data_IF_515358141695
#
_entry.id   IF_515358141695
#
_cell.length_a   1.000
_cell.length_b   1.000
_cell.length_c   1.000
_cell.angle_alpha   90.00
_cell.angle_beta   90.00
_cell.angle_gamma   90.00
#
_symmetry.space_group_name_H-M   'P 1'
#
loop_
_entity.id
_entity.type
_entity.pdbx_description
1 polymer ?
#
# COMPACT_ATOMS: atom_id res chain seq x y z
N UNK A 1 -31.29 -16.06 40.15
CA UNK A 1 -30.12 -15.72 39.12
C UNK A 1 -30.45 -14.18 39.05
N UNK A 2 -29.54 -13.44 39.11
CA UNK A 2 -29.96 -11.71 38.92
C UNK A 2 -29.88 -12.10 37.55
N UNK A 3 -30.20 -10.87 36.56
CA UNK A 3 -30.24 -10.81 35.50
C UNK A 3 -28.97 -10.26 35.05
N UNK A 4 -28.15 -10.54 33.56
CA UNK A 4 -26.86 -10.03 33.61
C UNK A 4 -26.86 -8.41 33.33
N UNK A 5 -25.94 -7.84 34.43
CA UNK A 5 -25.36 -6.48 34.16
C UNK A 5 -24.74 -6.24 32.74
N UNK A 6 -26.03 -4.85 32.00
CA UNK A 6 -25.72 -4.12 31.04
C UNK A 6 -24.36 -3.76 31.20
N UNK A 7 -23.22 -3.96 30.47
CA UNK A 7 -22.13 -3.60 30.78
C UNK A 7 -22.27 -1.69 30.09
N UNK A 8 -22.47 -0.84 30.77
CA UNK A 8 -22.51 0.60 30.34
C UNK A 8 -21.06 0.48 29.33
N UNK A 9 -21.18 0.21 28.11
CA UNK A 9 -20.42 1.26 26.95
C UNK A 9 -20.30 2.48 27.39
N UNK A 10 -20.00 3.24 28.42
CA UNK A 10 -20.43 4.72 28.32
C UNK A 10 -18.79 5.76 29.04
N UNK A 11 -17.93 4.40 28.89
CA UNK A 11 -16.45 6.00 29.50
C UNK A 11 -15.24 5.37 29.28
N UNK A 12 -14.92 5.44 27.84
CA UNK A 12 -13.92 4.45 27.33
C UNK A 12 -13.40 5.37 25.96
N UNK A 13 -13.64 6.49 25.72
CA UNK A 13 -13.14 7.49 24.74
C UNK A 13 -12.72 8.92 25.08
N UNK A 14 -11.92 8.83 26.35
CA UNK A 14 -11.30 10.32 26.51
C UNK A 14 -9.57 10.01 26.15
N UNK A 15 -9.24 10.85 24.87
CA UNK A 15 -7.58 10.90 24.76
C UNK A 15 -7.05 11.31 26.00
N UNK A 16 -5.58 10.48 25.86
CA UNK A 16 -4.76 10.45 27.00
C UNK A 16 -4.55 11.65 27.28
N UNK A 17 -3.95 12.37 25.86
CA UNK A 17 -3.89 13.63 26.10
C UNK A 17 -4.94 14.58 26.44
N UNK A 18 -6.15 14.25 26.24
CA UNK A 18 -7.41 15.15 27.35
C UNK A 18 -7.78 15.15 28.48
N UNK A 19 -7.53 13.45 28.71
CA UNK A 19 -7.12 13.16 30.48
C UNK A 19 -6.29 13.91 30.92
N UNK A 20 -5.03 14.47 30.46
CA UNK A 20 -4.10 14.79 31.05
C UNK A 20 -4.15 16.68 31.12
N UNK A 21 -4.83 17.35 30.17
CA UNK A 21 -5.34 18.46 29.72
C UNK A 21 -6.09 18.59 31.01
N UNK A 22 -7.39 17.74 31.30
CA UNK A 22 -8.17 18.18 32.41
C UNK A 22 -7.89 17.65 33.78
N UNK A 23 -6.75 17.01 34.27
CA UNK A 23 -6.09 16.79 35.03
C UNK A 23 -4.65 17.82 35.39
N UNK A 24 -4.72 18.35 34.55
CA UNK A 24 -3.50 19.64 34.37
C UNK A 24 -4.10 20.83 34.68
N UNK A 25 -5.70 20.94 34.28
CA UNK A 25 -6.36 22.03 34.45
C UNK A 25 -6.90 21.87 35.82
N UNK A 26 -7.47 20.83 36.39
CA UNK A 26 -8.08 20.69 37.61
C UNK A 26 -7.42 20.35 38.95
N UNK A 27 -6.22 19.95 38.52
CA UNK A 27 -5.31 20.03 40.08
C UNK A 27 -4.47 21.68 39.83
N UNK A 28 -4.74 22.75 38.98
CA UNK A 28 -4.14 24.01 38.85
C UNK A 28 -2.59 23.56 39.17
N UNK A 29 -1.94 23.13 38.86
CA UNK A 29 -0.29 22.92 38.01
C UNK A 29 0.03 23.78 37.81
N UNK A 30 0.82 24.69 38.50
CA UNK A 30 1.77 26.06 37.88
C UNK A 30 3.36 25.84 37.06
N UNK A 31 4.02 26.26 36.67
CA UNK A 31 5.36 26.86 36.55
C UNK A 31 5.30 25.36 35.53
N UNK A 32 7.16 25.08 35.36
CA UNK A 32 7.51 23.93 34.53
C UNK A 32 6.77 22.49 34.72
N UNK A 33 6.48 21.98 35.53
CA UNK A 33 5.85 20.45 36.12
C UNK A 33 4.17 20.97 34.87
N UNK A 34 3.83 21.56 34.82
CA UNK A 34 2.54 22.06 33.77
C UNK A 34 3.56 21.28 32.72
N UNK A 35 3.86 21.91 31.85
CA UNK A 35 4.69 21.45 30.90
C UNK A 35 5.28 20.15 30.57
N UNK A 36 5.25 19.78 31.91
CA UNK A 36 5.95 18.32 31.57
C UNK A 36 5.01 17.44 31.49
N UNK A 37 3.92 17.66 31.73
CA UNK A 37 3.14 16.92 32.16
C UNK A 37 2.27 16.71 30.86
N UNK A 38 2.17 18.02 30.40
CA UNK A 38 1.58 18.06 28.57
C UNK A 38 2.50 17.47 27.57
N UNK A 39 3.92 17.87 27.61
CA UNK A 39 4.83 16.70 27.02
C UNK A 39 4.41 15.41 27.25
N UNK A 40 4.56 14.77 28.47
CA UNK A 40 3.76 13.45 28.50
C UNK A 40 2.56 13.00 27.50
N UNK A 41 1.82 13.44 28.49
CA UNK A 41 0.37 13.43 27.73
C UNK A 41 0.28 13.27 25.88
N UNK A 42 1.12 14.41 25.53
CA UNK A 42 1.84 14.51 23.96
C UNK A 42 2.31 13.09 23.55
N UNK A 43 3.66 12.46 24.09
CA UNK A 43 4.56 11.67 23.92
C UNK A 43 3.65 10.16 23.67
N UNK A 44 2.77 10.19 24.68
CA UNK A 44 2.24 8.85 24.98
C UNK A 44 1.17 9.07 24.28
N UNK A 45 0.35 9.62 23.42
CA UNK A 45 -0.69 9.82 22.63
C UNK A 45 -0.07 9.61 21.06
N UNK A 46 1.17 9.92 21.06
CA UNK A 46 2.07 9.70 19.71
C UNK A 46 2.58 8.22 19.60
N UNK A 47 2.43 7.24 20.91
CA UNK A 47 3.51 6.00 20.91
C UNK A 47 1.81 5.09 21.16
N UNK A 48 0.70 5.93 21.77
CA UNK A 48 -0.28 4.37 21.61
C UNK A 48 -1.41 5.24 20.40
N UNK A 49 -2.21 4.18 19.93
CA UNK A 49 -3.23 4.69 19.30
C UNK A 49 -4.51 5.91 19.57
N UNK A 50 -4.58 6.75 19.57
CA UNK A 50 -5.42 7.79 19.92
C UNK A 50 -5.80 8.59 18.60
N UNK A 51 -7.24 8.09 18.29
CA UNK A 51 -7.79 8.18 17.07
C UNK A 51 -7.44 9.51 16.43
N UNK A 52 -8.40 10.94 16.80
CA UNK A 52 -7.80 12.25 17.04
C UNK A 52 -6.46 12.51 16.58
N UNK A 53 -5.89 12.28 17.57
CA UNK A 53 -4.16 12.46 17.01
C UNK A 53 -3.85 11.92 16.01
N UNK A 54 -3.81 10.64 15.67
CA UNK A 54 -3.66 9.95 14.47
C UNK A 54 -4.21 10.67 13.26
N UNK A 55 -5.17 11.00 13.17
CA UNK A 55 -5.65 11.26 11.88
C UNK A 55 -4.84 12.87 11.69
N UNK A 56 -4.33 13.56 12.71
CA UNK A 56 -4.09 15.25 12.57
C UNK A 56 -2.40 14.51 12.59
N UNK A 57 -1.81 13.60 12.98
CA UNK A 57 -0.18 13.22 12.87
C UNK A 57 0.03 12.59 11.09
N UNK A 58 -1.24 11.96 10.78
CA UNK A 58 -1.13 11.58 9.33
C UNK A 58 -0.97 12.64 8.29
N UNK A 59 -1.75 13.67 8.37
CA UNK A 59 -2.44 14.88 7.67
C UNK A 59 -0.61 15.64 7.38
N UNK A 60 -0.09 15.95 8.73
CA UNK A 60 0.88 16.77 8.91
C UNK A 60 2.35 15.68 7.91
N UNK A 61 2.10 14.52 8.59
CA UNK A 61 3.42 13.32 8.01
C UNK A 61 3.41 13.64 6.20
N UNK A 62 2.11 13.51 5.71
CA UNK A 62 1.68 13.39 4.55
C UNK A 62 2.26 14.84 3.96
N UNK A 63 1.55 15.78 3.89
CA UNK A 63 1.55 17.05 3.58
C UNK A 63 3.89 17.24 3.49
N UNK A 64 4.15 17.09 4.61
CA UNK A 64 5.75 17.15 5.13
C UNK A 64 6.21 16.19 3.97
N UNK A 65 6.07 15.30 3.93
CA UNK A 65 6.55 13.97 2.67
C UNK A 65 6.24 14.55 1.57
N UNK A 66 5.13 14.80 1.14
CA UNK A 66 4.95 15.16 -0.59
C UNK A 66 5.72 16.57 -0.50
N UNK A 67 6.45 17.59 0.09
CA UNK A 67 7.31 18.29 -0.46
C UNK A 67 8.83 17.37 0.12
N UNK A 68 8.61 16.90 0.51
CA UNK A 68 10.40 16.18 0.02
C UNK A 68 10.28 15.00 -0.96
N UNK A 69 9.54 14.81 -1.26
CA UNK A 69 9.08 14.13 -2.99
C UNK A 69 9.00 15.33 -3.94
N UNK A 70 8.26 16.29 -3.65
CA UNK A 70 8.21 17.25 -4.53
C UNK A 70 10.12 17.87 -4.83
N UNK A 71 10.25 18.29 -3.56
CA UNK A 71 11.62 18.36 -3.88
C UNK A 71 12.92 17.55 -4.35
N UNK A 72 12.82 16.44 -4.38
CA UNK A 72 13.33 15.24 -4.84
C UNK A 72 13.04 15.45 -6.60
N UNK A 73 11.65 15.68 -7.07
CA UNK A 73 11.46 15.60 -8.06
C UNK A 73 12.24 16.79 -8.83
N UNK A 74 12.43 17.93 -8.43
CA UNK A 74 13.10 18.97 -8.72
C UNK A 74 14.71 19.41 -8.80
N UNK A 75 15.43 19.03 -7.73
CA UNK A 75 16.33 19.10 -7.40
C UNK A 75 17.26 17.92 -7.35
N UNK A 76 16.96 16.66 -7.08
CA UNK A 76 17.70 15.39 -7.01
C UNK A 76 17.82 14.55 -8.18
N UNK A 77 19.18 14.68 -8.54
CA UNK A 77 19.00 13.83 -10.36
C UNK A 77 18.00 12.27 -10.31
N UNK A 78 17.91 12.20 -10.97
CA UNK A 78 17.89 11.04 -11.34
C UNK A 78 18.88 9.69 -11.41
N UNK A 79 18.53 8.58 -11.06
CA UNK A 79 19.59 7.28 -10.96
C UNK A 79 19.16 6.04 -11.94
N UNK A 80 19.21 6.05 -12.80
CA UNK A 80 19.10 5.20 -13.77
C UNK A 80 19.76 3.37 -13.36
N UNK A 81 19.12 2.43 -13.32
CA UNK A 81 19.63 1.54 -12.45
C UNK A 81 18.73 0.04 -13.12
N UNK A 82 16.94 0.21 -13.31
CA UNK A 82 16.34 -1.07 -14.03
C UNK A 82 15.57 -0.25 -15.34
N UNK A 83 15.18 1.56 -14.90
CA UNK A 83 14.12 1.56 -16.38
C UNK A 83 14.19 1.39 -17.69
N UNK A 84 15.71 1.62 -17.88
CA UNK A 84 16.24 1.80 -19.49
C UNK A 84 16.10 -0.33 -19.56
N UNK A 85 16.51 -0.79 -18.44
CA UNK A 85 16.11 -2.45 -19.20
C UNK A 85 14.82 -3.04 -19.35
N UNK A 86 13.82 -2.54 -18.55
CA UNK A 86 12.18 -2.44 -18.63
C UNK A 86 11.86 -2.24 -19.78
N UNK A 87 12.16 -0.62 -19.75
CA UNK A 87 12.13 -0.57 -20.94
C UNK A 87 12.45 -1.36 -22.86
N UNK A 88 13.60 -1.68 -22.71
CA UNK A 88 14.31 -2.49 -23.36
C UNK A 88 13.29 -3.89 -23.91
N UNK A 89 13.38 -4.64 -22.46
CA UNK A 89 12.06 -5.85 -22.35
C UNK A 89 10.88 -5.53 -22.83
N UNK A 90 10.62 -4.58 -22.63
CA UNK A 90 8.91 -4.33 -23.55
C UNK A 90 9.16 -3.93 -24.95
N UNK A 91 9.81 -3.50 -25.76
CA UNK A 91 10.21 -2.98 -27.11
C UNK A 91 10.43 -4.14 -27.55
N UNK A 92 11.07 -5.07 -26.89
CA UNK A 92 11.14 -6.55 -28.00
C UNK A 92 9.61 -7.62 -27.44
N UNK A 93 9.38 -7.26 -26.54
CA UNK A 93 8.06 -7.55 -26.09
C UNK A 93 6.55 -7.08 -27.41
N UNK A 94 6.99 -5.91 -27.75
CA UNK A 94 6.51 -5.22 -28.57
C UNK A 94 6.53 -5.33 -29.70
N UNK A 95 7.70 -5.85 -30.24
CA UNK A 95 7.91 -6.49 -31.45
C UNK A 95 7.38 -7.75 -31.63
N UNK A 96 6.86 -8.55 -30.95
CA UNK A 96 5.83 -9.45 -31.12
C UNK A 96 6.81 -11.10 -30.51
N UNK A 97 8.01 -11.16 -29.78
CA UNK A 97 8.25 -11.44 -29.52
C UNK A 97 7.93 -12.50 -28.11
N UNK A 98 7.43 -13.60 -27.74
CA UNK A 98 6.60 -14.54 -26.55
C UNK A 98 7.55 -15.37 -25.92
N UNK A 99 8.65 -15.69 -26.39
CA UNK A 99 9.44 -16.51 -25.66
C UNK A 99 10.43 -15.95 -24.62
N UNK A 100 10.60 -16.02 -23.64
CA UNK A 100 11.11 -15.88 -22.49
C UNK A 100 12.43 -15.12 -21.95
N UNK A 101 13.32 -16.30 -22.86
CA UNK A 101 14.40 -16.53 -23.05
C UNK A 101 14.95 -15.46 -24.14
N UNK A 102 14.01 -14.98 -24.99
CA UNK A 102 14.87 -13.62 -26.16
C UNK A 102 14.60 -12.64 -25.35
N UNK A 103 13.48 -12.31 -24.37
CA UNK A 103 13.14 -11.25 -23.90
C UNK A 103 14.34 -10.91 -22.45
N UNK A 104 14.71 -9.87 -23.59
CA UNK A 104 16.02 -9.27 -22.42
C UNK A 104 16.45 -7.90 -22.41
N UNK A 105 17.23 -7.14 -21.03
CA UNK A 105 17.90 -5.62 -21.46
C UNK A 105 19.09 -5.28 -20.89
N UNK A 106 19.64 -4.56 -20.43
CA UNK A 106 21.06 -3.99 -20.23
C UNK A 106 21.23 -4.81 -18.97
N UNK A 107 20.94 -5.11 -17.85
CA UNK A 107 20.45 -5.90 -16.65
C UNK A 107 20.50 -7.41 -17.01
N UNK A 108 20.36 -7.74 -18.32
CA UNK A 108 20.35 -9.45 -18.56
C UNK A 108 18.32 -9.92 -18.46
N UNK A 109 18.59 -11.02 -18.64
CA UNK A 109 16.88 -11.38 -19.06
C UNK A 109 15.70 -11.05 -18.26
N UNK A 110 14.95 -10.72 -18.83
CA UNK A 110 13.04 -10.68 -17.93
C UNK A 110 13.16 -11.83 -17.30
N UNK A 111 13.29 -11.47 -15.62
CA UNK A 111 13.31 -12.45 -14.52
C UNK A 111 11.59 -12.26 -13.98
N UNK A 112 11.07 -11.33 -14.10
CA UNK A 112 9.42 -11.08 -13.49
C UNK A 112 8.24 -11.58 -14.40
N UNK A 113 7.41 -12.07 -13.83
CA UNK A 113 5.74 -12.69 -14.51
C UNK A 113 5.72 -11.88 -15.39
N UNK A 114 4.31 -12.21 -16.33
CA UNK A 114 3.88 -11.41 -17.48
C UNK A 114 3.47 -9.83 -16.70
N UNK A 115 3.03 -10.15 -16.13
CA UNK A 115 1.94 -9.16 -15.39
C UNK A 115 3.06 -7.58 -15.34
N UNK A 116 4.35 -7.49 -15.04
CA UNK A 116 5.86 -7.03 -15.30
C UNK A 116 5.67 -5.89 -16.68
N UNK A 117 5.63 -7.55 -17.75
CA UNK A 117 5.47 -6.40 -18.95
C UNK A 117 4.10 -5.74 -19.78
N UNK A 118 2.69 -6.33 -19.01
CA UNK A 118 1.18 -5.46 -19.31
C UNK A 118 1.74 -4.58 -18.87
N UNK A 119 2.13 -4.22 -17.37
CA UNK A 119 2.05 -3.00 -16.38
C UNK A 119 2.99 -1.90 -17.32
N UNK A 120 4.38 -2.20 -17.82
CA UNK A 120 5.62 -1.91 -18.02
C UNK A 120 5.08 -1.58 -19.77
N UNK A 121 4.40 -1.80 -20.44
CA UNK A 121 4.08 -1.85 -21.92
C UNK A 121 2.83 -0.50 -21.83
N UNK A 122 2.01 -0.39 -21.01
CA UNK A 122 1.33 0.90 -20.33
C UNK A 122 1.84 1.93 -19.79
N UNK A 123 3.24 1.69 -19.35
CA UNK A 123 3.64 2.57 -18.94
C UNK A 123 4.84 3.34 -19.84
N UNK A 124 5.82 2.34 -20.66
CA UNK A 124 5.91 3.05 -21.95
C UNK A 124 5.20 3.73 -22.79
N UNK A 125 4.21 3.58 -22.96
CA UNK A 125 2.63 4.35 -23.89
C UNK A 125 2.92 5.25 -22.66
N UNK A 126 2.68 5.38 -22.02
CA UNK A 126 2.25 6.91 -21.35
C UNK A 126 3.38 8.23 -21.05
N UNK A 127 4.63 7.29 -21.48
CA UNK A 127 5.95 7.94 -21.35
C UNK A 127 6.91 8.07 -22.53
N UNK A 128 6.50 8.35 -23.69
CA UNK A 128 6.68 8.16 -24.94
C UNK A 128 7.79 7.33 -25.05
N UNK A 129 7.06 5.81 -25.44
CA UNK A 129 8.13 4.66 -25.19
C UNK A 129 9.42 4.69 -24.24
N UNK A 130 9.18 5.61 -23.03
CA UNK A 130 10.02 5.47 -21.74
C UNK A 130 10.86 6.67 -21.81
N UNK A 131 11.35 7.36 -23.03
CA UNK A 131 11.74 8.73 -22.45
C UNK A 131 11.49 9.60 -21.82
N UNK A 132 10.11 10.32 -21.47
CA UNK A 132 9.89 11.03 -20.64
C UNK A 132 9.92 10.53 -19.11
N UNK A 133 11.29 10.72 -18.75
CA UNK A 133 11.64 9.99 -17.47
C UNK A 133 10.73 11.22 -16.45
N UNK A 134 10.73 12.21 -16.37
CA UNK A 134 9.83 13.31 -15.51
C UNK A 134 8.40 12.72 -15.04
N UNK A 135 7.75 12.62 -16.49
CA UNK A 135 6.15 11.78 -16.58
C UNK A 135 6.65 10.57 -15.22
N UNK A 136 7.44 9.42 -15.79
CA UNK A 136 7.76 8.75 -15.31
C UNK A 136 7.78 8.49 -13.40
N UNK A 137 8.43 9.67 -13.49
CA UNK A 137 8.56 9.98 -12.10
C UNK A 137 7.47 10.51 -11.41
N UNK A 138 6.72 11.46 -11.87
CA UNK A 138 5.63 11.63 -11.59
C UNK A 138 4.45 10.60 -11.19
N UNK A 139 4.62 9.55 -12.29
CA UNK A 139 2.91 8.47 -11.50
C UNK A 139 4.12 7.46 -10.81
N UNK A 140 5.28 7.33 -11.09
CA UNK A 140 5.75 6.73 -9.51
C UNK A 140 5.61 7.39 -8.38
N UNK A 141 5.79 9.01 -8.27
CA UNK A 141 5.18 9.22 -7.06
C UNK A 141 3.63 9.39 -6.68
N UNK A 142 2.99 9.43 -7.56
CA UNK A 142 1.60 8.78 -7.51
C UNK A 142 1.05 7.63 -6.70
N UNK A 143 2.18 6.35 -7.00
CA UNK A 143 2.01 5.42 -6.82
C UNK A 143 2.84 5.30 -5.22
N UNK A 144 3.70 5.54 -4.85
CA UNK A 144 4.24 5.99 -3.94
C UNK A 144 3.26 6.93 -2.78
N UNK A 145 2.41 7.70 -3.03
CA UNK A 145 1.69 8.29 -2.66
C UNK A 145 0.45 7.22 -2.22
N UNK A 146 -0.41 6.82 -2.99
CA UNK A 146 -1.69 5.68 -2.91
C UNK A 146 -0.99 4.38 -1.99
N UNK A 147 0.37 4.42 -2.23
CA UNK A 147 0.94 3.28 -1.26
C UNK A 147 0.81 3.55 0.34
N UNK A 148 1.43 5.25 0.55
CA UNK A 148 1.50 5.28 1.40
C UNK A 148 0.11 5.31 2.31
N UNK A 149 -1.06 5.98 1.40
CA UNK A 149 -2.77 5.92 2.21
C UNK A 149 -3.00 4.20 2.00
N UNK A 150 -2.98 3.60 1.46
CA UNK A 150 -2.63 2.39 1.82
C UNK A 150 -2.41 1.59 3.01
N UNK A 151 -1.47 1.79 3.31
CA UNK A 151 -0.78 1.10 4.53
C UNK A 151 -0.89 2.31 6.06
N UNK A 152 -1.45 3.58 5.99
CA UNK A 152 -1.77 4.13 6.67
C UNK A 152 -3.08 3.75 7.25
N UNK A 153 -3.97 3.56 5.99
CA UNK A 153 -5.16 2.57 6.62
C UNK A 153 -5.11 1.66 7.46
N UNK A 154 -4.45 0.82 6.90
CA UNK A 154 -3.49 -0.55 7.52
C UNK A 154 -4.14 -0.27 9.01
N UNK A 155 -3.07 0.35 9.05
CA UNK A 155 -2.42 0.79 10.57
C UNK A 155 -3.93 1.75 11.68
N UNK A 156 -4.59 2.47 10.93
CA UNK A 156 -5.91 2.97 10.99
C UNK A 156 -6.76 2.36 12.01
N UNK A 157 -6.74 1.03 10.94
CA UNK A 157 -7.20 -0.12 11.36
C UNK A 157 -7.42 -0.81 12.19
N UNK A 158 -6.01 -1.72 12.49
CA UNK A 158 -5.59 -2.39 13.60
C UNK A 158 -5.83 -1.45 14.50
N UNK A 159 -5.85 -0.06 14.87
CA UNK A 159 -5.81 0.52 16.17
C UNK A 159 -5.00 0.39 17.15
N UNK A 160 -3.75 -0.61 16.44
CA UNK A 160 -2.65 -0.82 17.78
C UNK A 160 -1.40 0.32 17.81
N UNK A 161 -1.52 1.04 16.61
CA UNK A 161 0.18 1.35 16.26
C UNK A 161 0.27 2.83 16.10
N UNK A 162 0.51 3.40 17.04
CA UNK A 162 0.60 4.78 17.11
C UNK A 162 1.06 5.67 16.00
N UNK A 163 1.18 6.68 16.33
CA UNK A 163 1.81 7.96 14.87
C UNK A 163 2.90 7.78 14.70
N UNK A 164 3.72 7.43 15.55
CA UNK A 164 5.41 7.05 15.62
C UNK A 164 5.70 6.60 14.64
N UNK A 165 5.40 5.42 14.48
CA UNK A 165 5.89 4.57 13.67
C UNK A 165 5.43 5.62 11.85
N UNK A 166 4.75 6.19 11.73
CA UNK A 166 4.83 6.92 10.43
C UNK A 166 5.75 7.91 10.15
N UNK A 167 6.29 8.44 11.14
CA UNK A 167 7.35 9.43 10.94
C UNK A 167 8.47 8.63 10.83
N UNK A 168 9.36 7.86 11.44
CA UNK A 168 10.16 6.35 10.89
C UNK A 168 9.54 6.03 9.72
N UNK A 169 8.95 5.51 9.21
CA UNK A 169 8.73 4.89 7.95
C UNK A 169 8.60 5.70 6.81
N UNK A 170 7.82 7.13 6.98
CA UNK A 170 7.35 7.65 5.65
C UNK A 170 8.41 9.05 5.80
N UNK A 171 9.23 9.41 6.59
CA UNK A 171 10.04 10.92 6.62
C UNK A 171 11.51 10.52 6.41
N UNK A 172 11.98 9.53 7.69
CA UNK A 172 13.16 9.25 7.63
C UNK A 172 13.54 7.88 6.47
N UNK A 173 12.76 7.47 6.08
CA UNK A 173 13.05 6.46 5.11
C UNK A 173 13.73 7.02 3.58
N UNK A 174 14.78 7.46 3.61
CA UNK A 174 15.59 7.83 2.32
C UNK A 174 15.83 6.53 0.81
N UNK A 175 15.93 5.59 1.67
CA UNK A 175 15.93 4.08 0.75
C UNK A 175 14.89 4.44 0.18
N UNK A 176 13.26 4.35 0.55
CA UNK A 176 11.91 4.56 -0.31
C UNK A 176 11.70 5.44 -1.05
N UNK A 177 11.92 6.54 -0.82
CA UNK A 177 12.08 7.80 -1.64
C UNK A 177 12.59 7.63 -2.98
N UNK A 178 13.85 6.71 -2.40
CA UNK A 178 15.14 6.39 -3.86
C UNK A 178 14.33 5.38 -4.52
N UNK A 179 13.75 3.97 -4.15
CA UNK A 179 12.94 3.05 -4.84
C UNK A 179 12.33 3.46 -5.76
N UNK A 180 11.19 4.64 -5.46
CA UNK A 180 10.03 4.60 -6.21
C UNK A 180 10.23 5.68 -6.92
N UNK A 181 11.11 7.22 -6.71
CA UNK A 181 11.20 8.48 -7.08
C UNK A 181 12.48 8.23 -8.01
N UNK A 182 13.23 7.72 -7.80
CA UNK A 182 14.62 8.09 -8.58
C UNK A 182 15.12 6.83 -9.22
N UNK A 183 14.81 5.53 -9.19
CA UNK A 183 15.07 4.28 -9.64
C UNK A 183 13.92 3.66 -10.65
N UNK A 184 12.23 4.14 -9.98
CA UNK A 184 11.47 3.70 -10.68
C UNK A 184 10.93 2.39 -11.41
N UNK A 185 11.72 1.20 -9.38
CA UNK A 185 11.29 -0.23 -9.56
C UNK A 185 10.43 -1.07 -9.77
N UNK A 186 10.38 -2.25 -10.48
CA UNK A 186 9.30 -3.00 -10.01
C UNK A 186 8.64 -3.29 -8.79
N UNK A 187 9.01 -3.04 -7.85
CA UNK A 187 8.68 -3.35 -6.08
C UNK A 187 7.64 -2.62 -5.96
N UNK A 188 7.75 -1.12 -6.21
CA UNK A 188 6.35 -0.25 -5.69
C UNK A 188 4.88 -0.55 -6.28
N UNK A 189 5.13 -1.49 -7.56
CA UNK A 189 3.81 -1.65 -8.30
C UNK A 189 3.44 -3.00 -7.83
N UNK A 190 3.71 -3.89 -7.17
CA UNK A 190 3.92 -4.68 -6.78
C UNK A 190 3.10 -4.88 -5.50
N UNK A 191 3.97 -4.24 -4.70
CA UNK A 191 3.29 -3.71 -3.55
C UNK A 191 2.07 -2.66 -3.31
N UNK A 192 2.12 -2.20 -4.13
CA UNK A 192 0.58 -1.67 -4.64
C UNK A 192 -0.76 -2.09 -4.51
N UNK A 193 -0.49 -3.55 -5.37
CA UNK A 193 -1.36 -4.34 -5.36
C UNK A 193 -1.41 -5.58 -4.06
N UNK A 194 -0.56 -5.39 -3.38
CA UNK A 194 -0.73 -5.95 -2.17
C UNK A 194 -0.95 -5.33 -1.21
N UNK A 195 -0.86 -4.29 -1.36
CA UNK A 195 -1.68 -2.99 0.11
C UNK A 195 -3.23 -3.28 0.08
N UNK A 196 -3.48 -2.86 -1.39
CA UNK A 196 -4.60 -2.87 -2.14
C UNK A 196 -5.38 -3.98 -1.42
N UNK A 197 -4.77 -5.14 -1.59
CA UNK A 197 -5.59 -6.29 -1.67
C UNK A 197 -6.14 -6.83 0.23
N UNK A 198 -4.93 -6.33 0.74
CA UNK A 198 -4.84 -6.46 2.32
C UNK A 198 -5.93 -5.42 2.75
N UNK A 199 -5.84 -4.36 2.29
CA UNK A 199 -7.23 -3.26 2.37
C UNK A 199 -8.70 -3.91 1.88
N UNK A 200 -8.59 -4.05 0.96
CA UNK A 200 -9.93 -5.17 0.58
C UNK A 200 -10.56 -6.42 1.62
N UNK A 201 -9.34 -6.91 2.15
CA UNK A 201 -9.62 -8.36 2.59
C UNK A 201 -9.91 -7.63 4.13
N UNK A 202 -9.55 -6.63 4.71
CA UNK A 202 -10.40 -5.66 5.69
C UNK A 202 -11.73 -5.57 5.75
N UNK A 203 -11.97 -4.51 4.47
CA UNK A 203 -13.47 -4.29 4.15
C UNK A 203 -14.22 -5.34 3.98
N UNK A 204 -13.67 -6.71 4.10
CA UNK A 204 -14.88 -7.87 3.31
C UNK A 204 -15.10 -8.35 2.08
N UNK A 205 -13.91 -7.73 1.37
CA UNK A 205 -14.35 -7.52 -0.30
C UNK A 205 -13.53 -8.65 -0.90
N UNK A 206 -13.38 -9.70 -0.26
CA UNK A 206 -12.36 -10.73 -0.37
C UNK A 206 -12.10 -11.40 -1.98
N UNK A 207 -13.43 -11.37 -2.45
CA UNK A 207 -13.20 -11.59 -4.06
C UNK A 207 -11.87 -10.22 -4.36
N UNK A 208 -12.16 -9.43 -4.47
CA UNK A 208 -10.95 -8.35 -4.72
C UNK A 208 -9.95 -8.40 -4.49
N UNK A 209 -10.27 -8.35 -3.30
CA UNK A 209 -8.43 -8.64 -2.39
C UNK A 209 -7.75 -10.16 -3.11
N UNK A 210 -8.53 -10.93 -3.64
CA UNK A 210 -8.08 -12.29 -4.48
C UNK A 210 -7.31 -12.02 -5.62
N UNK A 211 -8.27 -10.60 -6.49
CA UNK A 211 -7.94 -10.64 -7.90
C UNK A 211 -6.58 -9.29 -7.95
N UNK A 212 -7.09 -9.01 -6.53
CA UNK A 212 -5.40 -7.65 -6.81
C UNK A 212 -4.21 -8.69 -5.80
N UNK A 213 -4.35 -9.52 -5.06
CA UNK A 213 -3.22 -9.99 -5.07
C UNK A 213 -2.60 -10.83 -5.95
N UNK A 214 -3.75 -11.46 -7.14
CA UNK A 214 -3.07 -12.43 -7.94
C UNK A 214 -2.59 -11.23 -9.39
N UNK A 215 -2.88 -10.40 -9.21
CA UNK A 215 -2.46 -8.96 -10.23
C UNK A 215 -0.80 -8.87 -9.79
N UNK A 216 -0.78 -8.87 -7.99
CA UNK A 216 0.28 -8.22 -7.71
C UNK A 216 1.73 -9.71 -7.81
N UNK A 217 1.19 -10.65 -7.80
CA UNK A 217 1.79 -12.12 -7.90
C UNK A 217 2.02 -11.92 -9.33
N UNK A 218 1.15 -11.90 -10.56
CA UNK A 218 1.66 -11.49 -11.58
C UNK A 218 2.66 -10.68 -12.14
N UNK A 219 3.13 -9.27 -11.27
CA UNK A 219 4.09 -8.76 -11.02
C UNK A 219 5.73 -9.00 -10.50
N UNK A 220 5.11 -9.45 -9.76
CA UNK A 220 6.72 -9.85 -8.68
C UNK A 220 6.24 -11.01 -8.04
N UNK A 221 6.73 -12.32 -8.00
CA UNK A 221 6.36 -13.50 -7.36
C UNK A 221 6.90 -13.48 -5.86
N UNK A 222 8.00 -12.50 -5.37
CA UNK A 222 7.49 -12.31 -4.21
C UNK A 222 6.62 -12.30 -3.57
N UNK A 223 5.64 -11.82 -4.32
CA UNK A 223 4.34 -11.62 -3.51
C UNK A 223 3.54 -12.84 -3.03
N UNK A 224 3.83 -13.84 -3.57
CA UNK A 224 3.76 -15.70 -3.03
C UNK A 224 3.93 -16.02 -1.42
N UNK A 225 4.80 -15.02 -1.10
CA UNK A 225 5.11 -15.61 0.24
C UNK A 225 4.23 -15.07 1.34
N UNK A 226 3.01 -13.89 0.52
CA UNK A 226 2.26 -14.03 1.40
C UNK A 226 1.08 -15.14 1.54
N UNK A 227 0.96 -15.91 0.05
CA UNK A 227 -0.15 -16.64 0.02
C UNK A 227 -0.76 -17.47 1.31
N UNK A 228 0.42 -17.86 2.48
CA UNK A 228 -0.30 -18.79 3.28
C UNK A 228 -1.06 -17.92 4.26
N UNK A 229 -0.57 -16.72 4.52
CA UNK A 229 -1.83 -15.55 5.17
C UNK A 229 -3.32 -15.42 4.30
N UNK A 230 -2.95 -15.09 3.03
CA UNK A 230 -4.07 -15.05 2.35
C UNK A 230 -5.42 -16.30 2.54
N UNK A 231 -4.45 -17.70 2.48
CA UNK A 231 -4.98 -19.07 2.53
C UNK A 231 -5.64 -19.36 3.90
N UNK A 232 -5.00 -18.73 4.97
CA UNK A 232 -5.68 -18.87 6.71
C UNK A 232 -6.73 -17.74 6.36
N UNK A 233 -6.67 -16.85 6.12
CA UNK A 233 -8.00 -15.30 6.22
C UNK A 233 -8.79 -15.80 5.46
N UNK A 234 -8.86 -16.53 4.36
CA UNK A 234 -9.79 -16.45 3.14
C UNK A 234 -10.72 -17.82 3.92
N UNK A 235 -9.72 -18.88 4.76
CA UNK A 235 -10.33 -20.18 5.35
C UNK A 235 -11.00 -20.20 6.55
N UNK A 236 -10.79 -18.54 7.28
CA UNK A 236 -11.40 -18.58 8.55
C UNK A 236 -12.22 -17.88 8.78
N UNK A 237 -12.24 -16.83 7.63
CA UNK A 237 -13.39 -15.71 7.42
C UNK A 237 -14.82 -16.37 6.35
N UNK A 238 -14.31 -17.22 5.69
CA UNK A 238 -15.47 -17.69 4.43
C UNK A 238 -15.72 -19.28 4.83
N UNK A 239 -15.06 -20.11 5.06
CA UNK A 239 -15.01 -21.37 5.12
C UNK A 239 -14.77 -22.09 3.73
N UNK A 240 -13.96 -23.62 3.81
CA UNK A 240 -13.98 -24.41 2.78
C UNK A 240 -14.55 -23.67 1.42
N UNK A 241 -15.82 -23.58 1.77
CA UNK A 241 -16.56 -23.80 -0.14
C UNK A 241 -16.16 -22.37 -0.51
N UNK A 242 -16.23 -21.67 0.19
CA UNK A 242 -15.62 -19.53 -0.33
C UNK A 242 -14.52 -19.69 -0.33
N UNK A 243 -13.34 -19.97 -0.13
CA UNK A 243 -12.23 -20.17 0.10
C UNK A 243 -11.44 -20.90 -1.57
N UNK A 244 -12.02 -21.93 -1.80
CA UNK A 244 -11.80 -22.72 -2.97
C UNK A 244 -11.98 -21.41 -4.05
N UNK A 245 -13.38 -21.50 -4.17
CA UNK A 245 -13.94 -19.98 -5.45
C UNK A 245 -13.02 -19.21 -5.13
N UNK A 246 -12.96 -18.21 -3.85
CA UNK A 246 -11.48 -17.28 -4.18
C UNK A 246 -10.05 -17.23 -4.63
N UNK A 247 -9.78 -19.05 -4.26
CA UNK A 247 -8.37 -19.03 -4.69
C UNK A 247 -8.39 -19.56 -6.46
N UNK A 248 -9.59 -20.16 -6.62
CA UNK A 248 -10.00 -20.10 -8.07
C UNK A 248 -9.87 -18.77 -8.87
N UNK A 249 -10.43 -17.76 -8.53
CA UNK A 249 -10.04 -16.10 -8.98
C UNK A 249 -8.46 -16.18 -9.17
N UNK A 250 -7.82 -16.34 -8.03
CA UNK A 250 -6.04 -16.61 -8.17
C UNK A 250 -5.37 -16.67 -9.16
N UNK A 251 -5.76 -18.35 -9.40
CA UNK A 251 -5.28 -18.90 -10.48
C UNK A 251 -6.12 -18.63 -11.76
N UNK A 252 -6.91 -18.54 -11.88
CA UNK A 252 -7.41 -18.19 -13.29
C UNK A 252 -6.98 -17.14 -13.48
N UNK A 253 -6.46 -15.75 -13.13
CA UNK A 253 -5.10 -14.63 -13.57
C UNK A 253 -3.89 -15.05 -13.90
N UNK A 254 -3.78 -16.32 -13.12
CA UNK A 254 -2.10 -16.94 -13.52
C UNK A 254 -2.22 -17.33 -14.60
N UNK A 255 -3.32 -18.20 -15.19
CA UNK A 255 -2.90 -19.48 -16.60
C UNK A 255 -3.87 -18.65 -17.48
N UNK A 256 -4.41 -17.63 -17.56
CA UNK A 256 -4.45 -16.79 -19.13
C UNK A 256 -3.28 -15.61 -19.88
N UNK A 257 -2.75 -16.58 -20.70
CA UNK A 257 -2.27 -15.85 -21.70
C UNK A 257 -2.62 -14.21 -22.17
N UNK A 258 -1.73 -13.45 -22.71
CA UNK A 258 -1.94 -12.06 -23.46
C UNK A 258 -3.38 -12.38 -24.29
N UNK A 259 -3.53 -10.97 -24.32
CA UNK A 259 -4.52 -10.46 -25.13
C UNK A 259 -5.80 -9.52 -24.45
N UNK A 260 -6.21 -10.19 -23.35
CA UNK A 260 -7.26 -10.15 -22.61
C UNK A 260 -7.16 -9.56 -20.76
N UNK A 261 -6.21 -9.48 -20.67
CA UNK A 261 -5.50 -9.27 -18.74
C UNK A 261 -6.40 -8.21 -18.54
N UNK A 262 -6.17 -6.72 -19.37
CA UNK A 262 -6.92 -5.34 -18.92
C UNK A 262 -8.19 -5.43 -19.24
N UNK A 263 -9.00 -6.11 -20.36
CA UNK A 263 -10.06 -6.24 -20.52
C UNK A 263 -11.37 -7.01 -19.61
N UNK A 264 -10.66 -8.38 -19.15
CA UNK A 264 -11.27 -9.12 -18.02
C UNK A 264 -11.08 -8.75 -16.66
N UNK A 265 -9.69 -8.22 -16.59
CA UNK A 265 -10.01 -7.33 -14.77
C UNK A 265 -11.21 -6.45 -15.11
N UNK A 266 -11.09 -5.84 -15.94
CA UNK A 266 -12.16 -4.65 -15.75
C UNK A 266 -14.05 -5.60 -16.18
N UNK A 267 -13.80 -6.72 -16.48
CA UNK A 267 -15.47 -7.42 -16.67
C UNK A 267 -15.37 -8.31 -14.86
N UNK A 268 -14.07 -8.62 -14.74
CA UNK A 268 -14.07 -9.10 -13.08
C UNK A 268 -14.29 -7.92 -12.15
N UNK A 269 -13.96 -7.34 -12.12
CA UNK A 269 -14.57 -5.54 -11.29
C UNK A 269 -15.66 -5.77 -11.55
N UNK A 270 -16.14 -6.35 -12.48
CA UNK A 270 -17.69 -5.58 -12.48
C UNK A 270 -18.75 -6.48 -11.67
N UNK A 271 -17.98 -8.37 -11.91
CA UNK A 271 -18.47 -9.62 -11.50
C UNK A 271 -18.25 -9.68 -9.96
N UNK A 272 -17.47 -8.91 -9.48
CA UNK A 272 -16.73 -9.33 -8.27
C UNK A 272 -17.40 -8.37 -6.95
N UNK A 273 -17.56 -7.08 -7.87
CA UNK A 273 -18.24 -6.39 -6.81
C UNK A 273 -20.00 -6.63 -6.98
N UNK A 274 -20.24 -7.15 -6.08
CA UNK A 274 -21.79 -7.60 -5.71
C UNK A 274 -22.38 -6.35 -5.69
N UNK A 275 -23.43 -6.12 -6.46
CA UNK A 275 -24.47 -5.22 -5.37
C UNK A 275 -25.13 -5.24 -4.54
N UNK A 276 -24.51 -4.53 -3.59
CA UNK A 276 -25.00 -4.28 -2.22
C UNK A 276 -26.09 -4.65 -1.89
N UNK A 277 -26.58 -5.38 -1.49
CA UNK A 277 -27.76 -5.85 -1.18
C UNK A 277 -27.75 -6.19 0.56
#
# INVERSE_FOLDING_TARGET
MPPPRRRTESTSSRTVLASTVEYVNKAKIQGRSKWILYLKGLLSSFIAFDKQFFVLAVLLITLLDSAIVFYMLNYVKYTNIDWTAYMEQVRIYKSGELDYYHIRGDTGPLVYPAGHLYIYTLLNYLTNDGENIARAQMIFALIYAMNQLLIVNLFYQSKKVGPAVLVFMVLISHRLHSIYILRLFNDPIAMFFLYAAANLFIYRRFGLGCLFYSVGVAVKMNILLFAPAVFFILLLQLGVKKTIFNLAICAVVQVRRKGDFFREIGRWLIVVVPEST
#
